data_IF_676580583943
#
_entry.id   IF_676580583943
#
_cell.length_a   1.000
_cell.length_b   1.000
_cell.length_c   1.000
_cell.angle_alpha   90.00
_cell.angle_beta   90.00
_cell.angle_gamma   90.00
#
_symmetry.space_group_name_H-M   'P 1'
#
loop_
_entity.id
_entity.type
_entity.pdbx_description
1 polymer ?
#
# COMPACT_ATOMS: atom_id res chain seq x y z
N UNK A 1 -33.13 77.74 3.76
CA UNK A 1 -32.40 77.62 4.71
C UNK A 1 -33.04 75.77 4.94
N UNK A 2 -31.82 75.15 4.53
CA UNK A 2 -32.34 73.71 4.81
C UNK A 2 -30.67 73.41 5.78
N UNK A 3 -31.32 72.58 6.75
CA UNK A 3 -30.68 71.74 7.72
C UNK A 3 -30.21 70.20 7.11
N UNK A 4 -29.01 70.13 7.04
CA UNK A 4 -28.00 68.91 6.78
C UNK A 4 -27.80 67.90 7.86
N UNK A 5 -28.80 66.95 8.46
CA UNK A 5 -28.43 66.00 9.16
C UNK A 5 -27.29 64.99 9.01
N UNK A 6 -26.28 64.83 9.53
CA UNK A 6 -25.37 63.98 9.71
C UNK A 6 -25.91 62.49 10.52
N UNK A 7 -25.42 61.31 9.33
CA UNK A 7 -26.16 60.29 10.35
C UNK A 7 -24.41 59.59 10.91
N UNK A 8 -24.00 59.60 11.61
CA UNK A 8 -23.02 58.92 12.39
C UNK A 8 -23.35 57.05 12.39
N UNK A 9 -22.13 56.95 11.81
CA UNK A 9 -21.78 55.40 11.13
C UNK A 9 -21.16 55.08 12.83
N UNK A 10 -21.94 53.83 13.33
CA UNK A 10 -21.34 53.43 14.73
C UNK A 10 -20.72 51.90 14.01
N UNK A 11 -19.39 51.91 14.07
CA UNK A 11 -18.68 51.04 13.87
C UNK A 11 -18.60 49.95 15.24
N UNK A 12 -19.33 48.67 15.47
CA UNK A 12 -19.55 47.73 16.11
C UNK A 12 -17.87 47.22 16.43
N UNK A 13 -17.40 46.35 16.97
CA UNK A 13 -16.20 45.52 16.52
C UNK A 13 -16.78 44.20 16.06
N UNK A 14 -16.01 43.73 14.87
CA UNK A 14 -16.13 42.69 14.69
C UNK A 14 -15.77 41.01 15.60
N UNK A 15 -16.88 40.56 15.87
CA UNK A 15 -16.49 39.04 16.49
C UNK A 15 -15.50 38.41 15.50
N UNK A 16 -14.41 38.06 16.10
CA UNK A 16 -13.61 37.13 15.57
C UNK A 16 -14.80 35.81 15.69
N UNK A 17 -14.28 35.25 14.14
CA UNK A 17 -15.64 34.11 13.89
C UNK A 17 -14.74 33.08 14.28
N UNK A 18 -15.02 31.85 14.33
CA UNK A 18 -14.89 30.27 14.68
C UNK A 18 -13.70 30.41 14.31
N UNK A 19 -12.16 29.98 14.38
CA UNK A 19 -11.32 29.43 13.54
C UNK A 19 -11.58 27.83 14.21
N UNK A 20 -11.96 27.01 13.21
CA UNK A 20 -11.86 25.52 13.02
C UNK A 20 -10.42 25.32 13.34
N UNK A 21 -10.44 24.61 14.54
CA UNK A 21 -8.28 23.85 13.76
C UNK A 21 -8.66 22.93 12.75
N UNK A 22 -8.25 23.66 11.64
CA UNK A 22 -7.08 22.58 10.70
C UNK A 22 -6.46 21.18 11.37
N UNK A 23 -6.93 20.26 11.77
CA UNK A 23 -5.97 19.28 12.49
C UNK A 23 -5.25 19.33 11.38
N UNK A 24 -3.70 18.96 11.24
CA UNK A 24 -2.82 18.51 10.36
C UNK A 24 -3.09 17.18 10.69
N UNK A 25 -3.47 16.30 9.61
CA UNK A 25 -3.70 15.07 9.60
C UNK A 25 -2.11 14.25 8.80
N UNK A 26 -2.25 13.69 9.73
CA UNK A 26 0.02 12.84 9.38
C UNK A 26 -0.79 11.72 8.35
N UNK A 27 0.33 11.84 7.41
CA UNK A 27 0.09 11.17 6.25
C UNK A 27 1.26 10.39 6.03
N UNK A 28 0.87 8.90 6.12
CA UNK A 28 1.57 7.52 6.29
C UNK A 28 1.93 7.00 5.06
N UNK A 29 3.18 6.57 4.35
CA UNK A 29 2.80 5.96 3.15
C UNK A 29 2.98 4.49 3.39
N UNK A 30 2.33 3.78 2.68
CA UNK A 30 2.00 2.17 3.09
C UNK A 30 2.59 1.34 1.61
N UNK A 31 3.69 0.97 1.67
CA UNK A 31 3.90 -0.30 0.15
C UNK A 31 2.65 -1.04 1.08
N UNK A 32 1.96 -1.84 -0.09
CA UNK A 32 1.48 -3.21 0.02
C UNK A 32 1.59 -3.69 -1.08
N UNK A 33 2.05 -4.86 -0.76
CA UNK A 33 2.17 -5.74 -1.70
C UNK A 33 1.14 -6.88 -1.89
N UNK A 34 0.56 -7.50 -3.31
CA UNK A 34 -0.33 -8.50 -3.21
C UNK A 34 0.44 -9.91 -3.99
N UNK A 35 0.34 -10.93 -3.04
CA UNK A 35 0.69 -12.20 -3.41
C UNK A 35 0.24 -13.32 -3.46
N UNK A 36 0.44 -14.51 -4.27
CA UNK A 36 -0.53 -15.92 -4.35
C UNK A 36 -0.44 -16.32 -5.78
N UNK A 37 -1.32 -17.22 -6.09
CA UNK A 37 -0.84 -18.39 -8.00
C UNK A 37 -1.72 -16.97 -8.89
N UNK A 38 -1.55 -17.42 -9.86
CA UNK A 38 -2.35 -17.15 -11.10
C UNK A 38 -3.37 -17.36 -11.09
N UNK A 39 -4.36 -16.02 -11.38
CA UNK A 39 -6.10 -16.18 -11.86
C UNK A 39 -6.51 -16.09 -10.39
N UNK A 40 -6.03 -16.03 -8.85
CA UNK A 40 -6.24 -15.84 -7.79
C UNK A 40 -7.93 -14.57 -7.17
N UNK A 41 -7.07 -13.37 -8.64
CA UNK A 41 -7.76 -12.09 -8.43
C UNK A 41 -7.05 -11.30 -7.80
N UNK A 42 -5.71 -11.04 -7.88
CA UNK A 42 -4.91 -10.43 -7.21
C UNK A 42 -5.35 -9.05 -8.17
N UNK A 43 -5.08 -9.08 -9.23
CA UNK A 43 -5.10 -7.49 -10.45
C UNK A 43 -6.59 -7.30 -10.26
N UNK A 44 -7.39 -8.30 -10.18
CA UNK A 44 -8.81 -7.66 -9.72
C UNK A 44 -9.26 -6.89 -8.66
N UNK A 45 -8.64 -7.35 -7.45
CA UNK A 45 -8.76 -6.84 -5.73
C UNK A 45 -8.02 -5.40 -5.81
N UNK A 46 -7.00 -5.40 -6.35
CA UNK A 46 -5.79 -3.88 -6.92
C UNK A 46 -6.61 -2.97 -7.41
N UNK A 47 -7.61 -3.10 -8.55
CA UNK A 47 -8.24 -2.45 -9.53
C UNK A 47 -9.44 -1.86 -8.23
N UNK A 48 -10.05 -2.88 -8.25
CA UNK A 48 -11.31 -2.68 -7.07
C UNK A 48 -10.74 -1.95 -6.00
N UNK A 49 -9.48 -2.13 -4.88
CA UNK A 49 -9.06 -1.34 -4.13
C UNK A 49 -9.23 0.03 -4.81
N UNK A 50 -8.37 0.30 -5.92
CA UNK A 50 -8.11 1.76 -6.36
C UNK A 50 -8.92 2.48 -7.45
N UNK A 51 -10.05 1.79 -7.87
CA UNK A 51 -10.84 2.50 -8.85
C UNK A 51 -12.55 2.03 -8.42
N UNK A 52 -12.50 0.94 -7.96
CA UNK A 52 -14.33 0.49 -7.07
C UNK A 52 -14.76 -0.27 -8.53
N UNK A 53 -13.94 -0.68 -9.45
CA UNK A 53 -14.22 -1.35 -10.60
C UNK A 53 -13.84 -2.85 -10.65
N UNK A 54 -14.46 -3.53 -11.42
CA UNK A 54 -14.24 -4.93 -11.56
C UNK A 54 -13.99 -4.57 -13.43
N UNK A 55 -13.28 -5.85 -13.82
CA UNK A 55 -12.88 -5.75 -15.06
C UNK A 55 -11.69 -7.18 -15.37
N UNK A 56 -12.48 -7.65 -16.27
CA UNK A 56 -11.15 -8.94 -17.02
C UNK A 56 -9.76 -8.50 -16.43
N UNK A 57 -8.90 -9.48 -15.97
CA UNK A 57 -8.03 -8.74 -16.17
C UNK A 57 -7.35 -10.54 -17.12
N UNK A 58 -6.14 -10.29 -18.00
CA UNK A 58 -5.05 -10.37 -18.62
C UNK A 58 -4.52 -11.09 -17.72
N UNK A 59 -2.91 -11.83 -17.10
CA UNK A 59 -2.29 -12.76 -16.41
C UNK A 59 -1.25 -11.65 -16.23
N UNK A 60 -1.19 -10.89 -15.25
CA UNK A 60 0.02 -9.68 -14.77
C UNK A 60 1.36 -10.16 -15.86
N UNK A 61 1.79 -9.83 -15.86
CA UNK A 61 3.48 -9.31 -16.52
C UNK A 61 4.55 -8.57 -15.66
N UNK A 62 5.48 -9.27 -14.85
CA UNK A 62 6.21 -8.64 -13.94
C UNK A 62 5.35 -8.07 -12.35
N UNK A 63 4.99 -6.92 -12.68
CA UNK A 63 4.09 -6.23 -11.49
C UNK A 63 3.50 -4.85 -12.06
N UNK A 64 2.21 -4.64 -11.19
CA UNK A 64 1.63 -3.31 -11.95
C UNK A 64 1.55 -2.81 -10.26
N UNK A 65 1.13 -1.40 -10.69
CA UNK A 65 1.43 -0.60 -9.40
C UNK A 65 0.27 0.45 -9.41
N UNK A 66 -0.45 0.34 -7.88
CA UNK A 66 -1.87 1.21 -7.93
C UNK A 66 -1.91 2.06 -6.94
N UNK A 67 -2.47 2.92 -6.67
CA UNK A 67 -2.75 4.05 -5.28
C UNK A 67 -3.86 3.79 -4.84
N UNK A 68 -3.85 3.97 -3.53
CA UNK A 68 -5.43 4.10 -2.79
C UNK A 68 -4.92 4.99 -1.56
N UNK A 69 -5.95 5.86 -1.35
CA UNK A 69 -5.87 7.00 0.20
C UNK A 69 -7.08 6.70 0.80
N UNK A 70 -6.43 6.18 2.59
CA UNK A 70 -7.50 6.00 3.01
C UNK A 70 -7.63 7.03 4.45
N UNK A 71 -8.89 7.19 5.22
CA UNK A 71 -8.38 7.93 5.51
C UNK A 71 -9.26 7.68 7.12
N UNK A 72 -8.04 7.52 8.35
CA UNK A 72 -8.71 7.44 9.36
C UNK A 72 -9.20 8.58 10.39
N UNK A 73 -9.57 9.12 11.56
CA UNK A 73 -10.13 10.59 12.20
C UNK A 73 -8.86 11.04 12.61
N UNK A 74 -7.22 10.57 12.27
CA UNK A 74 -6.20 11.59 12.82
C UNK A 74 -5.26 11.01 12.07
N UNK A 75 -5.13 10.37 10.62
CA UNK A 75 -4.32 9.92 9.57
C UNK A 75 -5.05 9.25 8.41
N UNK A 76 -3.81 10.21 7.60
CA UNK A 76 -4.10 9.82 6.05
C UNK A 76 -3.06 8.73 5.87
N UNK A 77 -3.42 7.50 5.11
CA UNK A 77 -3.02 6.77 4.78
C UNK A 77 -2.91 6.70 2.97
N UNK A 78 -1.78 6.91 2.45
CA UNK A 78 -0.94 6.53 0.91
C UNK A 78 -0.82 5.27 0.72
N UNK A 79 -1.81 4.75 0.31
CA UNK A 79 -1.22 3.14 -0.44
C UNK A 79 -0.74 2.52 -1.20
N UNK A 80 0.61 2.25 -1.48
CA UNK A 80 1.19 2.10 -2.82
C UNK A 80 1.16 0.51 -3.12
N UNK A 81 0.42 -0.01 -4.19
CA UNK A 81 -0.24 -1.35 -4.06
C UNK A 81 0.73 -1.84 -5.05
N UNK A 82 1.48 -2.74 -4.64
CA UNK A 82 2.17 -3.54 -5.66
C UNK A 82 1.96 -4.74 -5.97
N UNK A 83 0.85 -5.16 -7.42
CA UNK A 83 0.07 -6.58 -7.86
C UNK A 83 1.24 -7.16 -8.57
N UNK A 84 1.51 -8.19 -8.01
CA UNK A 84 2.83 -9.06 -8.43
C UNK A 84 2.18 -10.39 -9.57
N UNK A 85 2.76 -10.45 -10.24
CA UNK A 85 2.67 -11.60 -11.00
C UNK A 85 2.47 -12.76 -10.01
N UNK A 86 1.19 -14.03 -10.52
CA UNK A 86 0.73 -14.99 -9.88
C UNK A 86 1.93 -16.25 -10.94
N UNK A 87 2.76 -16.23 -11.74
CA UNK A 87 3.10 -17.43 -12.37
C UNK A 87 4.42 -17.26 -11.29
N UNK A 88 4.76 -18.65 -11.59
CA UNK A 88 5.55 -19.62 -11.06
C UNK A 88 6.92 -18.99 -11.51
N UNK A 89 7.26 -18.74 -12.86
CA UNK A 89 8.21 -17.97 -14.17
C UNK A 89 8.60 -16.44 -13.12
N UNK A 90 8.05 -16.42 -12.39
CA UNK A 90 8.79 -15.26 -11.78
C UNK A 90 9.01 -15.07 -10.54
N UNK A 91 8.87 -16.29 -10.04
CA UNK A 91 8.86 -16.40 -8.16
C UNK A 91 10.39 -15.74 -7.79
N UNK A 92 11.32 -15.94 -8.93
CA UNK A 92 12.68 -15.52 -8.45
C UNK A 92 12.75 -14.19 -8.61
N UNK A 93 12.10 -13.11 -8.87
CA UNK A 93 11.88 -11.60 -8.68
C UNK A 93 11.11 -11.33 -7.71
N UNK A 94 9.98 -11.96 -7.67
CA UNK A 94 9.21 -11.76 -5.99
C UNK A 94 9.68 -10.70 -5.20
N UNK A 95 10.57 -11.69 -4.56
CA UNK A 95 11.21 -10.84 -3.33
C UNK A 95 11.67 -9.32 -3.37
N UNK A 96 12.21 -9.14 -4.86
CA UNK A 96 12.16 -7.39 -4.81
C UNK A 96 11.03 -6.63 -4.67
N UNK A 97 9.98 -7.18 -4.95
CA UNK A 97 8.85 -6.14 -4.94
C UNK A 97 8.19 -6.50 -3.28
N UNK A 98 8.20 -7.39 -2.66
CA UNK A 98 8.08 -7.56 -1.11
C UNK A 98 9.21 -6.86 -0.27
N UNK A 99 10.37 -6.92 -0.60
CA UNK A 99 11.33 -6.16 0.12
C UNK A 99 10.97 -4.69 0.58
N UNK A 100 10.96 -4.78 2.35
CA UNK A 100 10.52 -3.33 2.83
C UNK A 100 8.89 -3.25 2.73
N UNK A 101 8.28 -3.97 2.21
CA UNK A 101 6.41 -3.74 2.38
C UNK A 101 5.80 -3.48 3.86
N UNK A 102 5.30 -2.79 3.93
CA UNK A 102 4.50 -2.56 5.54
C UNK A 102 3.67 -3.23 5.63
N UNK A 103 3.03 -3.88 4.62
CA UNK A 103 2.04 -5.15 4.30
C UNK A 103 1.88 -5.88 2.95
N UNK A 104 1.62 -7.38 3.38
CA UNK A 104 1.70 -8.36 2.29
C UNK A 104 0.12 -9.15 2.42
N UNK A 105 -0.31 -9.11 1.59
CA UNK A 105 -1.60 -9.76 1.38
C UNK A 105 -1.79 -11.00 0.49
N UNK A 106 -2.02 -11.99 1.15
CA UNK A 106 -1.61 -13.52 0.30
C UNK A 106 -2.79 -14.15 0.45
N UNK A 107 -3.23 -13.74 -1.19
CA UNK A 107 -4.72 -14.06 -1.72
C UNK A 107 -4.76 -15.41 -2.35
N UNK A 108 -5.60 -16.47 -1.92
CA UNK A 108 -6.10 -17.11 -2.60
C UNK A 108 -7.93 -17.11 -3.14
N UNK A 109 -7.97 -18.08 -4.06
CA UNK A 109 -9.60 -18.65 -4.40
C UNK A 109 -10.29 -19.32 -3.95
N UNK A 110 -11.13 -19.07 -3.09
CA UNK A 110 -11.96 -19.92 -2.37
C UNK A 110 -12.90 -21.04 -2.81
N UNK A 111 -12.52 -21.02 -4.52
CA UNK A 111 -13.19 -22.33 -4.96
C UNK A 111 -11.87 -22.70 -5.54
N UNK A 112 -10.94 -22.94 -5.57
CA UNK A 112 -9.46 -23.72 -5.79
C UNK A 112 -8.46 -24.02 -4.60
N UNK A 113 -9.07 -25.25 -4.37
CA UNK A 113 -7.92 -25.88 -3.06
C UNK A 113 -6.66 -25.69 -3.78
N UNK A 114 -5.76 -25.90 -4.23
CA UNK A 114 -4.61 -25.79 -4.77
C UNK A 114 -4.10 -24.23 -4.54
N UNK A 115 -4.54 -23.38 -5.20
CA UNK A 115 -4.70 -22.07 -4.59
C UNK A 115 -4.00 -21.57 -2.74
N UNK A 116 -4.88 -22.05 -2.18
CA UNK A 116 -4.93 -21.94 -0.92
C UNK A 116 -3.79 -22.53 -0.57
N UNK A 117 -3.09 -23.52 -1.09
CA UNK A 117 -2.00 -24.89 -0.39
C UNK A 117 -0.24 -23.95 -1.20
N UNK A 118 -0.95 -23.68 -2.34
CA UNK A 118 0.30 -22.35 -2.39
C UNK A 118 0.09 -20.83 -1.95
N UNK A 119 -0.56 -20.68 -0.86
CA UNK A 119 -0.87 -19.47 -0.07
C UNK A 119 -0.06 -19.68 1.02
N UNK A 120 -0.22 -21.12 1.72
CA UNK A 120 0.79 -21.37 2.65
C UNK A 120 2.22 -21.35 2.32
N UNK A 121 2.73 -21.86 1.13
CA UNK A 121 4.23 -21.70 0.70
C UNK A 121 4.50 -19.97 0.56
N UNK A 122 3.54 -19.03 0.15
CA UNK A 122 4.02 -17.91 0.30
C UNK A 122 3.96 -17.63 1.70
N UNK A 123 3.37 -18.00 2.86
CA UNK A 123 3.36 -17.82 3.57
C UNK A 123 4.59 -18.19 4.81
N UNK A 124 4.91 -19.00 4.55
CA UNK A 124 6.05 -20.05 4.98
C UNK A 124 7.25 -19.13 4.18
N UNK A 125 7.47 -18.35 3.23
CA UNK A 125 8.26 -17.65 2.32
C UNK A 125 8.38 -16.46 2.91
N UNK A 126 7.45 -15.97 3.13
CA UNK A 126 7.23 -14.18 3.81
C UNK A 126 7.97 -14.59 5.06
N UNK A 127 7.43 -15.48 6.19
CA UNK A 127 7.86 -15.75 7.60
C UNK A 127 9.35 -15.97 7.70
N UNK A 128 9.98 -15.96 6.60
CA UNK A 128 11.68 -16.25 6.59
C UNK A 128 12.26 -14.77 6.30
N UNK A 129 12.06 -13.90 5.59
CA UNK A 129 12.12 -12.46 5.38
C UNK A 129 11.59 -11.24 6.21
N UNK A 130 10.54 -11.80 6.84
CA UNK A 130 9.99 -10.51 7.76
C UNK A 130 10.29 -10.41 9.30
N UNK A 131 11.03 -9.57 9.58
CA UNK A 131 10.42 -8.93 10.61
C UNK A 131 9.23 -9.47 11.23
N UNK A 132 9.01 -9.97 12.55
CA UNK A 132 7.99 -10.02 13.20
C UNK A 132 7.92 -8.65 13.81
N UNK A 133 6.38 -8.36 13.79
CA UNK A 133 6.34 -6.86 14.24
C UNK A 133 6.34 -5.76 13.76
N UNK A 134 6.45 -5.43 12.09
CA UNK A 134 6.99 -4.50 11.33
C UNK A 134 6.18 -4.66 10.42
N UNK A 135 5.45 -5.90 9.37
CA UNK A 135 4.72 -6.06 8.64
C UNK A 135 3.62 -6.95 8.85
N UNK A 136 2.88 -5.78 8.82
CA UNK A 136 1.26 -6.62 9.01
C UNK A 136 1.10 -7.75 7.66
N UNK A 137 0.87 -8.83 8.09
CA UNK A 137 0.75 -9.99 6.73
C UNK A 137 -0.95 -10.22 7.17
N UNK A 138 -1.32 -10.41 5.89
CA UNK A 138 -2.89 -10.79 5.54
C UNK A 138 -3.31 -11.81 5.03
N UNK A 139 -3.52 -12.69 5.55
CA UNK A 139 -4.82 -13.79 4.74
C UNK A 139 -5.74 -13.68 3.85
N UNK A 140 -6.08 -13.72 2.59
CA UNK A 140 -7.45 -13.26 1.72
C UNK A 140 -7.72 -14.04 1.05
N UNK A 141 -9.21 -14.47 1.19
CA UNK A 141 -10.04 -15.51 0.40
C UNK A 141 -10.87 -14.87 -0.25
N UNK A 142 -10.34 -14.93 -1.87
CA UNK A 142 -11.04 -14.50 -2.98
C UNK A 142 -12.10 -14.81 -3.49
N UNK A 143 -13.27 -14.22 -3.86
CA UNK A 143 -13.92 -15.15 -5.06
C UNK A 143 -14.89 -15.46 -3.83
N UNK A 144 -15.54 -14.57 -3.11
CA UNK A 144 -16.64 -15.15 -1.87
C UNK A 144 -17.65 -15.11 -3.00
N UNK A 145 -17.87 -14.59 -3.95
CA UNK A 145 -19.19 -14.61 -4.64
C UNK A 145 -19.36 -16.11 -5.29
N UNK A 146 -17.89 -17.37 -5.66
CA UNK A 146 -18.19 -18.25 -5.76
C UNK A 146 -18.10 -19.50 -4.98
N UNK A 147 -19.39 -19.21 -3.94
CA UNK A 147 -19.46 -19.75 -2.51
C UNK A 147 -20.40 -21.13 -3.00
N UNK A 148 -20.98 -21.63 -3.84
CA UNK A 148 -21.46 -22.67 -4.25
C UNK A 148 -20.17 -23.34 -4.91
N UNK A 149 -19.04 -23.05 -5.34
CA UNK A 149 -17.99 -24.05 -6.22
C UNK A 149 -17.22 -24.07 -5.10
N UNK A 150 -17.40 -23.87 -3.84
CA UNK A 150 -16.12 -23.84 -2.48
C UNK A 150 -15.00 -24.92 -2.18
N UNK A 151 -14.24 -24.92 -2.59
CA UNK A 151 -13.31 -26.05 -1.86
C UNK A 151 -11.93 -25.81 -0.79
N UNK A 152 -11.98 -24.26 0.13
CA UNK A 152 -11.88 -23.99 0.86
C UNK A 152 -12.95 -23.54 1.80
N UNK A 153 -12.90 -24.13 3.21
CA UNK A 153 -13.94 -23.71 4.37
C UNK A 153 -13.54 -22.15 4.77
N UNK A 154 -14.26 -21.29 5.31
CA UNK A 154 -14.13 -19.97 6.23
C UNK A 154 -13.00 -20.74 7.31
N UNK A 155 -13.51 -22.03 8.30
CA UNK A 155 -13.25 -22.29 9.06
C UNK A 155 -11.34 -22.76 8.73
N UNK A 156 -11.17 -23.19 7.48
CA UNK A 156 -9.47 -23.58 7.41
C UNK A 156 -8.81 -21.79 6.78
N UNK A 157 -9.51 -21.53 6.41
CA UNK A 157 -8.94 -20.13 6.19
C UNK A 157 -8.54 -19.63 7.55
N UNK A 158 -9.50 -19.27 8.91
CA UNK A 158 -9.74 -18.82 9.93
C UNK A 158 -8.51 -19.62 10.73
N UNK A 159 -8.69 -20.82 10.51
CA UNK A 159 -7.81 -21.89 11.68
C UNK A 159 -6.46 -21.13 11.16
N UNK A 160 -5.83 -21.40 9.29
CA UNK A 160 -4.63 -21.41 9.42
C UNK A 160 -3.97 -19.72 9.79
N UNK A 161 -4.78 -18.52 9.75
CA UNK A 161 -5.11 -17.26 10.24
C UNK A 161 -4.49 -17.22 11.57
N UNK A 162 -5.24 -17.67 12.50
CA UNK A 162 -5.14 -17.64 14.12
C UNK A 162 -3.47 -18.26 14.41
N UNK A 163 -3.51 -20.01 13.35
CA UNK A 163 -2.06 -20.32 13.93
C UNK A 163 -0.87 -19.52 13.57
N UNK A 164 -0.88 -18.33 13.12
CA UNK A 164 0.39 -17.91 12.37
C UNK A 164 -0.14 -16.37 12.68
N UNK A 165 -0.89 -15.78 13.35
CA UNK A 165 -1.40 -14.61 14.14
C UNK A 165 -1.35 -13.64 12.74
N UNK A 166 -2.13 -13.69 11.25
CA UNK A 166 -2.52 -13.06 10.23
C UNK A 166 -3.35 -12.37 10.57
N UNK A 167 -4.02 -11.38 10.04
CA UNK A 167 -5.09 -11.12 9.82
C UNK A 167 -5.86 -11.90 8.48
N UNK A 168 -7.04 -12.35 8.88
CA UNK A 168 -7.91 -13.11 7.34
C UNK A 168 -9.49 -12.12 7.47
N UNK A 169 -9.47 -12.34 6.08
CA UNK A 169 -10.53 -11.89 5.66
C UNK A 169 -11.18 -12.67 4.21
N UNK A 170 -12.03 -12.93 3.98
CA UNK A 170 -12.72 -13.38 2.87
C UNK A 170 -13.50 -12.05 1.71
N UNK A 171 -13.29 -12.08 0.51
CA UNK A 171 -13.66 -10.88 -0.12
C UNK A 171 -14.08 -11.39 -1.61
N UNK A 172 -14.51 -10.66 -2.15
CA UNK A 172 -15.13 -10.63 -3.77
C UNK A 172 -14.64 -9.54 -4.61
N UNK A 173 -14.02 -9.52 -5.34
CA UNK A 173 -13.55 -8.39 -6.01
C UNK A 173 -14.28 -8.04 -6.94
N UNK A 174 -15.17 -8.96 -7.38
CA UNK A 174 -16.37 -9.22 -8.38
C UNK A 174 -17.43 -8.29 -7.75
N UNK A 175 -17.85 -8.86 -6.56
CA UNK A 175 -19.05 -8.06 -6.42
C UNK A 175 -18.78 -6.60 -5.18
N UNK A 176 -17.42 -6.47 -4.81
CA UNK A 176 -16.74 -5.51 -4.02
C UNK A 176 -16.92 -5.89 -2.45
N UNK A 177 -17.73 -7.15 -2.59
CA UNK A 177 -18.37 -7.39 -0.75
C UNK A 177 -17.05 -7.75 0.00
N UNK A 178 -16.32 -6.94 1.12
CA UNK A 178 -15.83 -6.62 2.40
C UNK A 178 -14.11 -6.13 1.95
N UNK A 179 -14.16 -5.77 0.33
CA UNK A 179 -12.92 -5.17 -0.01
C UNK A 179 -12.57 -3.78 0.83
N UNK A 180 -13.74 -2.93 0.63
CA UNK A 180 -13.66 -1.61 1.48
C UNK A 180 -12.61 -1.64 2.69
N UNK A 181 -13.44 -2.94 3.56
CA UNK A 181 -13.18 -3.28 5.23
C UNK A 181 -11.77 -4.10 4.85
N UNK A 182 -11.25 -4.24 4.31
CA UNK A 182 -9.97 -5.07 4.16
C UNK A 182 -8.73 -4.05 4.19
N UNK A 183 -9.53 -3.23 3.26
CA UNK A 183 -8.16 -1.61 3.43
C UNK A 183 -8.06 -1.27 4.44
N UNK A 184 -9.58 -0.62 5.37
CA UNK A 184 -9.49 -0.36 6.84
C UNK A 184 -8.97 -1.25 8.14
N UNK A 185 -9.47 -2.35 7.47
CA UNK A 185 -8.50 -3.26 8.82
C UNK A 185 -7.09 -3.35 8.67
N UNK A 186 -6.50 -3.13 7.24
CA UNK A 186 -5.04 -3.08 7.30
C UNK A 186 -4.54 -1.76 7.57
N UNK A 187 -5.26 -0.79 7.44
CA UNK A 187 -5.06 0.42 7.93
C UNK A 187 -4.76 0.71 9.32
N UNK A 188 -5.48 0.59 9.96
CA UNK A 188 -5.93 0.37 11.37
C UNK A 188 -4.92 -0.61 12.10
N UNK A 189 -4.37 -2.18 11.37
CA UNK A 189 -3.13 -2.71 11.72
C UNK A 189 -1.72 -1.52 11.59
N UNK A 190 -2.11 -1.48 10.67
CA UNK A 190 -0.68 -0.59 10.13
C UNK A 190 -0.32 0.71 10.91
N UNK A 191 -1.42 1.05 11.46
CA UNK A 191 -1.29 2.34 12.64
C UNK A 191 -0.98 1.98 14.03
N UNK A 192 -1.37 0.29 14.87
CA UNK A 192 -1.60 -0.15 15.66
C UNK A 192 -0.02 -0.55 15.86
N UNK A 193 0.92 -1.17 14.66
CA UNK A 193 2.35 -1.26 14.39
C UNK A 193 3.28 0.01 14.23
N UNK A 194 2.97 0.97 13.34
CA UNK A 194 3.54 2.28 13.63
C UNK A 194 3.44 2.99 15.24
N UNK A 195 2.30 3.07 16.02
CA UNK A 195 2.18 3.44 16.98
C UNK A 195 3.06 2.56 18.49
N UNK A 196 3.03 1.11 18.18
CA UNK A 196 4.15 0.40 19.14
C UNK A 196 5.74 0.60 18.75
N UNK A 197 5.85 1.09 17.47
CA UNK A 197 7.32 1.58 17.44
C UNK A 197 7.54 2.82 17.67
N UNK A 198 6.58 3.89 17.71
CA UNK A 198 7.20 4.77 17.92
C UNK A 198 7.89 5.00 19.68
N UNK A 199 7.45 4.54 20.60
CA UNK A 199 7.50 4.17 21.89
C UNK A 199 8.94 3.66 22.24
N UNK A 200 9.32 3.64 21.05
CA UNK A 200 10.95 3.24 20.70
C UNK A 200 11.89 3.63 20.20
N UNK A 201 11.72 3.70 19.19
CA UNK A 201 12.14 4.62 17.77
C UNK A 201 11.85 5.99 17.32
N UNK A 202 13.63 6.66 17.32
CA UNK A 202 13.37 8.30 16.51
C UNK A 202 12.40 7.99 15.15
N UNK A 203 11.28 9.31 14.18
CA UNK A 203 11.21 9.56 13.65
C UNK A 203 12.42 9.58 12.45
N UNK A 204 11.50 8.51 11.34
CA UNK A 204 12.06 8.42 10.05
C UNK A 204 12.00 9.90 9.65
N UNK A 205 13.48 10.70 9.65
CA UNK A 205 13.01 11.67 8.65
C UNK A 205 13.42 11.53 7.43
N UNK A 206 12.49 12.21 6.72
CA UNK A 206 12.80 12.79 5.23
C UNK A 206 14.21 12.32 4.90
N UNK A 207 14.76 11.29 4.33
CA UNK A 207 16.09 11.36 3.92
C UNK A 207 15.93 12.20 3.06
N UNK A 208 16.76 13.00 2.80
CA UNK A 208 17.21 13.82 1.07
C UNK A 208 16.03 13.23 0.14
N UNK A 209 15.75 14.50 -0.08
CA UNK A 209 15.46 14.63 -1.84
C UNK A 209 17.20 14.90 -2.27
N UNK A 210 17.94 13.56 -3.03
CA UNK A 210 18.79 13.51 -3.91
C UNK A 210 18.64 14.93 -4.66
N UNK A 211 19.01 16.61 -4.30
CA UNK A 211 19.38 17.20 -5.16
C UNK A 211 20.26 17.08 -6.27
N UNK A 212 19.72 16.44 -7.39
CA UNK A 212 20.06 16.45 -8.60
C UNK A 212 20.24 17.80 -9.31
N UNK A 213 21.04 18.74 -8.77
CA UNK A 213 21.56 20.07 -8.87
C UNK A 213 22.93 19.69 -9.72
N UNK A 214 23.00 20.00 -11.21
CA UNK A 214 24.37 20.36 -11.51
C UNK A 214 25.71 19.56 -10.66
N UNK A 215 26.28 18.62 -11.33
CA UNK A 215 27.38 18.50 -11.96
C UNK A 215 28.39 19.69 -12.44
N UNK A 216 29.31 20.37 -12.21
CA UNK A 216 29.46 21.56 -12.72
C UNK A 216 30.42 20.90 -13.61
N UNK A 217 30.92 21.40 -14.59
CA UNK A 217 31.86 21.26 -15.62
C UNK A 217 33.42 20.86 -15.09
N UNK A 218 33.82 19.74 -14.87
CA UNK A 218 35.65 19.75 -14.43
C UNK A 218 36.28 19.58 -15.92
N UNK A 219 36.60 20.58 -16.29
CA UNK A 219 37.48 20.80 -17.57
C UNK A 219 38.96 20.07 -16.91
N UNK A 220 39.23 18.94 -17.54
CA UNK A 220 40.40 18.18 -17.58
C UNK A 220 41.32 18.73 -18.86
N UNK A 221 42.51 19.64 -18.60
CA UNK A 221 43.04 19.30 -19.84
C UNK A 221 44.11 18.60 -20.01
N UNK A 222 43.87 17.93 -21.88
CA UNK A 222 44.31 16.69 -22.51
C UNK A 222 45.71 16.95 -22.06
N UNK A 223 46.45 16.00 -21.65
CA UNK A 223 47.97 15.37 -21.67
C UNK A 223 47.96 14.51 -22.66
N UNK A 224 48.50 14.84 -23.84
CA UNK A 224 49.04 14.49 -24.89
C UNK A 224 50.05 13.18 -24.46
N UNK A 225 50.15 11.88 -25.13
CA UNK A 225 50.86 10.94 -25.16
C UNK A 225 50.47 9.99 -26.38
N UNK A 226 51.82 10.75 -27.68
CA UNK A 226 51.62 10.24 -28.29
C UNK A 226 53.40 9.69 -28.86
N UNK A 227 53.75 8.25 -28.72
CA UNK A 227 55.23 7.70 -28.53
C UNK A 227 55.63 7.63 -30.33
N UNK A 228 56.11 8.30 -30.38
CA UNK A 228 56.50 8.48 -32.29
C UNK A 228 57.38 7.49 -32.36
N UNK A 229 56.82 6.10 -33.21
CA UNK A 229 57.75 5.05 -33.84
C UNK A 229 58.29 6.13 -34.95
N UNK A 230 59.64 5.85 -35.46
CA UNK A 230 60.58 6.24 -36.44
C UNK A 230 61.27 5.47 -36.41
N UNK A 231 62.80 5.43 -37.83
CA UNK A 231 62.46 4.54 -38.53
C UNK A 231 63.32 3.54 -38.01
#
# INVERSE_FOLDING_TARGET
>A
MGKRTQRRESTGPRSPGPTTPTRDTRIIRVKLVLLGSSGVGKSSLAIRFSKDEFKGTLPTVGCAYFTQVVCLSDVTFHFEIWDTAGQEKYHSVTPLYYRGAHAALVVYDISKRESFIRAQMWLRELEKHYIPASTVMVLVGNKGDLSDLRQVTLQEGHSLAVDRGLLFMETSAKSGNQVSELMLAIAHRVKRCTSEHQSGLTEWQETELVNLRRSETLQHPLASCCPSIGP
#
